data_IF_962215299475
#
_entry.id   IF_962215299475
#
_cell.length_a   1.000
_cell.length_b   1.000
_cell.length_c   1.000
_cell.angle_alpha   90.00
_cell.angle_beta   90.00
_cell.angle_gamma   90.00
#
_symmetry.space_group_name_H-M   'P 1'
#
loop_
_entity.id
_entity.type
_entity.pdbx_description
1 polymer ?
#
# COMPACT_ATOMS: atom_id res chain seq x y z
N UNK A 1 10.71 7.56 2.18
CA UNK A 1 11.74 8.19 3.35
C UNK A 1 13.03 8.70 2.91
N UNK A 2 13.94 7.91 2.44
CA UNK A 2 15.06 8.87 2.10
C UNK A 2 15.09 10.00 1.05
N UNK A 3 13.92 9.78 -0.17
CA UNK A 3 13.76 10.81 -0.75
C UNK A 3 13.04 11.61 -0.35
N UNK A 4 12.00 11.76 0.57
CA UNK A 4 11.44 12.67 1.58
C UNK A 4 12.76 13.46 2.50
N UNK A 5 13.75 12.55 2.61
CA UNK A 5 14.63 13.75 3.49
C UNK A 5 15.25 14.74 2.53
N UNK A 6 15.42 14.09 1.10
CA UNK A 6 16.35 14.80 -0.09
C UNK A 6 15.39 16.27 -0.09
N UNK A 7 13.75 15.97 -0.52
CA UNK A 7 13.31 16.88 -0.64
C UNK A 7 13.46 18.07 0.17
N UNK A 8 13.40 17.73 1.93
CA UNK A 8 13.51 18.13 2.72
C UNK A 8 14.45 19.05 2.78
N UNK A 9 15.86 18.14 2.56
CA UNK A 9 16.93 19.11 2.50
C UNK A 9 17.74 20.07 1.71
N UNK A 10 16.81 19.66 0.37
CA UNK A 10 16.96 20.08 -0.74
C UNK A 10 16.13 21.16 -1.49
N UNK A 11 14.59 21.09 -0.86
CA UNK A 11 13.78 21.91 -1.00
C UNK A 11 13.43 21.69 -2.55
N UNK A 12 13.78 20.89 -3.19
CA UNK A 12 12.95 20.62 -4.59
C UNK A 12 13.16 19.03 -4.69
N UNK A 13 12.17 18.56 -5.55
CA UNK A 13 12.15 17.09 -5.93
C UNK A 13 12.37 16.70 -7.43
N UNK A 14 12.88 17.68 -7.74
CA UNK A 14 13.37 17.53 -9.77
C UNK A 14 14.39 17.34 -9.31
N UNK A 15 15.26 16.20 -9.85
CA UNK A 15 15.85 15.48 -10.40
C UNK A 15 17.10 15.93 -11.10
N UNK A 16 16.61 16.33 -11.84
CA UNK A 16 17.55 17.59 -12.74
C UNK A 16 18.28 18.49 -11.91
N UNK A 17 17.86 18.70 -11.11
CA UNK A 17 18.92 19.98 -9.84
C UNK A 17 19.59 19.37 -8.94
N UNK A 18 19.05 17.98 -8.73
CA UNK A 18 19.99 17.11 -7.59
C UNK A 18 21.37 16.49 -7.96
N UNK A 19 21.96 16.88 -8.04
CA UNK A 19 23.07 16.13 -8.06
C UNK A 19 24.60 15.63 -7.12
N UNK A 20 25.48 14.96 -6.98
CA UNK A 20 26.28 14.69 -6.08
C UNK A 20 26.07 14.94 -4.85
N UNK A 21 25.01 14.61 -4.01
CA UNK A 21 24.44 14.26 -2.83
C UNK A 21 25.15 13.70 -2.30
N UNK A 22 25.71 13.14 -2.62
CA UNK A 22 26.72 11.92 -1.55
C UNK A 22 27.75 12.74 -0.97
N UNK A 23 28.33 13.83 -1.35
CA UNK A 23 29.39 14.63 -1.19
C UNK A 23 28.50 15.36 0.30
N UNK A 24 27.83 15.99 -0.21
CA UNK A 24 26.53 16.70 0.91
C UNK A 24 25.80 15.98 2.35
N UNK A 25 25.79 14.74 1.87
CA UNK A 25 24.59 13.53 2.45
C UNK A 25 24.98 12.44 2.63
N UNK A 26 26.40 12.12 3.44
CA UNK A 26 27.26 10.47 2.87
C UNK A 26 26.02 9.62 3.43
N UNK A 27 25.77 9.75 4.55
CA UNK A 27 24.86 8.71 5.47
C UNK A 27 23.45 8.60 5.17
N UNK A 28 22.56 9.47 4.51
CA UNK A 28 21.24 9.33 3.59
C UNK A 28 21.66 8.98 2.51
N UNK A 29 22.94 8.87 1.88
CA UNK A 29 23.32 8.78 0.55
C UNK A 29 23.51 6.95 0.40
N UNK A 30 24.13 6.64 1.46
CA UNK A 30 24.64 5.38 1.61
C UNK A 30 22.93 4.50 1.86
N UNK A 31 22.39 5.16 2.51
CA UNK A 31 21.24 4.11 3.48
C UNK A 31 19.71 4.28 1.90
N UNK A 32 20.22 5.25 1.06
CA UNK A 32 19.35 5.68 -0.43
C UNK A 32 19.44 4.47 -1.04
N UNK A 33 21.31 3.93 -1.06
CA UNK A 33 21.66 3.12 -2.40
C UNK A 33 20.95 1.80 -1.71
N UNK A 34 21.49 1.53 -0.66
CA UNK A 34 21.18 0.10 -0.20
C UNK A 34 19.24 -0.18 -0.36
N UNK A 35 18.50 1.50 -0.33
CA UNK A 35 17.64 0.98 -0.23
C UNK A 35 16.72 1.04 -1.63
N UNK A 36 17.31 1.39 -2.63
CA UNK A 36 17.26 1.83 -3.96
C UNK A 36 17.87 -0.15 -4.63
N UNK A 37 19.11 -0.23 -4.25
CA UNK A 37 19.93 -1.58 -4.46
C UNK A 37 18.45 -2.90 -3.94
N UNK A 38 17.60 -2.91 -2.89
CA UNK A 38 16.97 -3.50 -2.49
C UNK A 38 16.14 -3.89 -3.74
N UNK A 39 15.27 -2.14 -4.17
CA UNK A 39 14.26 -2.59 -5.19
C UNK A 39 14.73 -2.90 -6.55
N UNK A 40 15.86 -2.61 -6.80
CA UNK A 40 16.62 -3.25 -7.89
C UNK A 40 16.72 -4.64 -8.01
N UNK A 41 16.57 -5.25 -6.40
CA UNK A 41 16.65 -6.90 -6.50
C UNK A 41 17.77 -7.43 -6.01
N UNK A 42 19.11 -6.52 -5.78
CA UNK A 42 20.10 -6.86 -5.85
C UNK A 42 20.74 -7.68 -4.32
N UNK A 43 21.25 -9.09 -4.89
CA UNK A 43 21.53 -10.36 -3.98
C UNK A 43 22.39 -9.90 -2.24
N UNK A 44 21.73 -10.40 -1.65
CA UNK A 44 21.59 -10.19 0.12
C UNK A 44 20.91 -8.85 0.62
N UNK A 45 19.71 -8.53 -0.79
CA UNK A 45 18.92 -7.68 0.13
C UNK A 45 17.41 -7.95 -0.02
N UNK A 46 16.66 -7.94 0.75
CA UNK A 46 15.18 -8.52 1.36
C UNK A 46 14.69 -8.46 -0.39
N UNK A 47 14.64 -7.70 -0.97
CA UNK A 47 14.08 -7.26 -2.67
C UNK A 47 14.23 -8.54 -3.30
N UNK A 48 15.59 -8.91 -3.23
CA UNK A 48 16.27 -9.65 -4.15
C UNK A 48 15.28 -11.14 -3.93
N UNK A 49 15.17 -11.74 -2.77
CA UNK A 49 14.14 -12.45 -2.26
C UNK A 49 12.66 -12.42 -2.62
N UNK A 50 12.27 -11.53 -2.61
CA UNK A 50 10.83 -11.30 -2.83
C UNK A 50 10.12 -11.22 -4.64
N UNK A 51 11.90 -11.14 -5.01
CA UNK A 51 11.65 -10.74 -6.50
C UNK A 51 11.83 -12.05 -7.04
N UNK A 52 13.01 -13.12 -6.50
CA UNK A 52 13.06 -14.32 -6.83
C UNK A 52 11.63 -15.50 -6.93
N UNK A 53 10.85 -14.81 -5.82
CA UNK A 53 10.19 -15.83 -4.80
C UNK A 53 8.71 -15.55 -6.69
N UNK A 54 8.35 -14.49 -6.49
CA UNK A 54 7.77 -13.73 -7.32
C UNK A 54 8.11 -14.09 -9.16
N UNK A 55 8.81 -14.09 -9.16
CA UNK A 55 9.56 -15.02 -10.88
C UNK A 55 9.24 -16.65 -10.44
N UNK A 56 9.13 -16.54 -9.72
CA UNK A 56 9.22 -18.40 -9.56
C UNK A 56 7.85 -18.97 -9.80
N UNK A 57 6.75 -17.91 -8.64
CA UNK A 57 5.32 -18.40 -9.02
C UNK A 57 5.08 -17.73 -10.65
N UNK A 58 5.50 -16.74 -10.93
CA UNK A 58 4.66 -16.64 -12.16
C UNK A 58 5.66 -17.57 -13.56
N UNK A 59 6.87 -17.89 -13.20
CA UNK A 59 6.67 -19.43 -14.38
C UNK A 59 5.99 -21.03 -13.19
N UNK A 60 5.41 -20.79 -12.23
CA UNK A 60 4.66 -21.95 -11.69
C UNK A 60 3.05 -21.90 -12.20
N UNK A 61 3.07 -20.60 -12.68
CA UNK A 61 1.44 -20.41 -13.30
C UNK A 61 1.31 -21.16 -14.46
N UNK A 62 0.15 -22.16 -14.70
CA UNK A 62 -0.08 -23.21 -15.66
C UNK A 62 -1.64 -22.99 -16.03
N UNK A 63 -2.01 -21.96 -16.74
CA UNK A 63 -3.35 -22.21 -16.57
C UNK A 63 -3.54 -23.16 -17.93
N UNK A 64 -2.84 -22.86 -19.15
CA UNK A 64 -2.50 -23.97 -20.16
C UNK A 64 -3.29 -22.32 -21.84
N UNK A 65 -3.11 -21.55 -21.00
CA UNK A 65 -3.35 -20.05 -22.02
C UNK A 65 -2.15 -19.38 -22.58
N UNK A 66 -1.96 -18.81 -23.31
CA UNK A 66 -0.83 -17.55 -23.96
C UNK A 66 -0.63 -16.86 -22.42
N UNK A 67 -1.19 -16.50 -21.39
CA UNK A 67 -0.82 -16.09 -20.19
C UNK A 67 0.70 -16.83 -19.71
N UNK A 68 0.58 -18.27 -19.62
CA UNK A 68 1.68 -18.71 -18.95
C UNK A 68 2.99 -18.39 -19.86
N UNK A 69 2.77 -18.30 -20.85
CA UNK A 69 4.25 -17.66 -21.67
C UNK A 69 4.44 -16.08 -21.25
N UNK A 70 3.40 -15.63 -21.50
CA UNK A 70 3.29 -13.71 -21.34
C UNK A 70 4.00 -13.34 -20.04
N UNK A 71 3.27 -14.02 -18.80
CA UNK A 71 3.66 -13.77 -17.82
C UNK A 71 4.98 -13.42 -17.08
N UNK A 72 5.87 -14.64 -17.33
CA UNK A 72 7.24 -14.78 -16.89
C UNK A 72 8.23 -13.67 -17.79
N UNK A 73 7.66 -13.18 -18.79
CA UNK A 73 8.28 -12.08 -19.64
C UNK A 73 7.92 -10.94 -19.05
N UNK A 74 6.50 -10.55 -19.13
CA UNK A 74 6.57 -9.06 -18.55
C UNK A 74 6.57 -8.95 -17.24
N UNK A 75 7.03 -9.83 -16.27
CA UNK A 75 7.81 -9.58 -15.22
C UNK A 75 9.41 -9.62 -15.13
N UNK A 76 9.72 -10.57 -16.00
CA UNK A 76 10.98 -10.10 -16.33
C UNK A 76 11.63 -9.00 -16.68
N UNK A 77 10.53 -8.10 -17.39
CA UNK A 77 11.07 -6.57 -18.47
C UNK A 77 10.64 -5.57 -17.15
N UNK A 78 8.92 -5.74 -16.54
CA UNK A 78 8.78 -4.89 -15.51
C UNK A 78 10.17 -5.08 -14.02
N UNK A 79 10.47 -5.99 -14.20
CA UNK A 79 11.94 -6.00 -13.04
C UNK A 79 12.96 -5.93 -13.40
N UNK A 80 13.50 -5.39 -15.16
CA UNK A 80 14.31 -4.99 -15.41
C UNK A 80 14.02 -3.20 -15.19
N UNK A 81 12.55 -2.76 -15.57
CA UNK A 81 12.39 -1.47 -15.73
C UNK A 81 12.27 -0.90 -13.94
N UNK A 82 12.22 -1.93 -13.24
CA UNK A 82 13.05 -1.67 -11.35
C UNK A 82 14.15 -1.32 -11.12
N UNK A 83 14.91 -2.20 -11.97
CA UNK A 83 16.55 -1.51 -11.73
C UNK A 83 16.98 -0.72 -12.47
N UNK A 84 16.61 -0.21 -13.61
CA UNK A 84 16.87 0.99 -14.34
C UNK A 84 16.49 2.23 -13.81
N UNK A 85 14.84 2.30 -12.98
CA UNK A 85 14.76 3.33 -12.62
C UNK A 85 15.52 3.91 -10.76
N UNK A 86 15.86 2.73 -10.56
CA UNK A 86 16.88 2.13 -9.07
C UNK A 86 18.54 2.59 -9.61
N UNK A 87 18.70 2.48 -10.69
CA UNK A 87 19.95 2.68 -10.93
C UNK A 87 19.73 4.08 -11.08
N UNK A 88 19.03 4.74 -12.39
CA UNK A 88 19.10 5.98 -12.51
C UNK A 88 18.96 7.20 -11.38
N UNK A 89 18.12 6.66 -9.92
CA UNK A 89 17.85 7.44 -8.73
C UNK A 89 19.34 7.32 -8.52
N UNK A 90 19.99 6.46 -7.86
CA UNK A 90 21.02 6.60 -7.50
C UNK A 90 22.64 7.52 -8.14
N UNK A 91 22.11 7.25 -9.27
CA UNK A 91 23.44 7.61 -10.17
C UNK A 91 22.76 9.46 -10.38
N UNK A 92 21.75 9.55 -10.65
CA UNK A 92 21.71 10.98 -11.08
C UNK A 92 21.43 11.98 -9.63
N UNK A 93 21.42 11.48 -8.85
CA UNK A 93 21.08 12.36 -7.49
C UNK A 93 22.42 11.87 -6.49
N UNK A 94 23.16 11.18 -6.30
CA UNK A 94 24.04 10.76 -5.46
C UNK A 94 25.74 11.16 -6.41
N UNK A 95 25.61 10.71 -7.46
CA UNK A 95 26.86 11.16 -8.78
C UNK A 95 26.58 11.96 -9.35
N UNK A 96 27.45 12.74 -9.88
CA UNK A 96 28.04 13.91 -11.12
C UNK A 96 28.50 14.99 -10.95
N UNK A 97 27.99 15.93 -11.33
CA UNK A 97 28.56 17.57 -11.14
C UNK A 97 28.17 18.17 -9.79
N UNK A 98 28.48 19.20 -9.51
CA UNK A 98 27.98 20.18 -8.15
C UNK A 98 26.68 20.58 -8.79
N UNK A 99 25.65 20.46 -7.95
CA UNK A 99 23.90 20.94 -8.00
C UNK A 99 24.17 22.10 -8.24
N UNK A 100 23.24 22.39 -8.97
CA UNK A 100 22.85 23.55 -9.64
C UNK A 100 21.54 24.20 -9.44
N UNK A 101 21.31 25.62 -8.65
CA UNK A 101 19.88 26.13 -8.41
C UNK A 101 19.64 25.39 -7.45
N UNK A 102 19.94 25.05 -6.20
CA UNK A 102 19.55 24.44 -5.17
C UNK A 102 18.46 25.57 -4.42
N UNK A 103 17.22 24.96 -3.88
CA UNK A 103 16.39 26.29 -2.97
C UNK A 103 17.51 26.29 -1.87
N UNK A 104 17.90 25.31 -1.12
CA UNK A 104 18.63 24.86 0.12
C UNK A 104 20.07 24.35 0.13
N UNK A 105 20.61 25.19 0.78
CA UNK A 105 21.82 24.07 0.57
C UNK A 105 21.88 22.96 1.66
N UNK A 106 22.32 21.69 0.72
CA UNK A 106 21.62 20.51 1.46
C UNK A 106 23.19 20.19 2.41
N UNK A 107 22.35 19.58 3.55
CA UNK A 107 23.48 18.72 4.44
C UNK A 107 22.37 17.70 5.06
N UNK A 108 23.62 17.25 6.07
CA UNK A 108 22.81 16.18 6.72
C UNK A 108 21.71 16.02 7.41
N UNK A 109 20.70 15.60 7.16
CA UNK A 109 19.57 15.69 8.51
C UNK A 109 19.86 15.57 9.95
N UNK A 110 18.72 16.10 10.96
CA UNK A 110 19.14 15.59 12.33
C UNK A 110 18.57 14.36 12.65
N UNK A 111 19.19 13.44 13.47
CA UNK A 111 19.25 11.46 13.83
C UNK A 111 18.03 11.48 13.73
N UNK A 112 17.08 12.05 14.52
CA UNK A 112 15.72 11.84 14.49
C UNK A 112 14.79 11.61 13.07
N UNK A 113 15.62 12.62 12.39
CA UNK A 113 14.82 12.27 10.88
C UNK A 113 15.05 11.15 10.07
N UNK A 114 16.54 10.90 10.62
CA UNK A 114 17.48 9.56 9.63
C UNK A 114 17.16 8.14 10.60
N UNK A 115 16.67 8.41 11.92
CA UNK A 115 16.51 6.75 12.69
C UNK A 115 15.67 5.79 12.01
N UNK A 116 14.39 6.26 11.51
CA UNK A 116 13.61 5.64 10.66
C UNK A 116 13.90 5.24 9.82
N UNK A 117 14.81 5.51 8.83
CA UNK A 117 15.26 5.57 7.21
C UNK A 117 16.52 3.88 7.94
N UNK A 118 17.71 4.06 8.93
CA UNK A 118 18.27 3.22 9.36
C UNK A 118 17.79 2.34 9.89
N UNK A 119 16.54 2.43 10.87
CA UNK A 119 16.39 1.29 11.14
C UNK A 119 15.32 0.11 10.05
N UNK A 120 15.22 0.92 9.32
CA UNK A 120 14.64 0.19 7.77
C UNK A 120 15.74 -0.58 6.76
N UNK A 121 16.24 -0.30 6.44
CA UNK A 121 17.41 -0.67 6.25
C UNK A 121 18.04 -1.66 6.94
N UNK A 122 18.14 -1.22 7.94
CA UNK A 122 18.62 -2.46 8.92
C UNK A 122 17.86 -3.80 8.94
N UNK A 123 16.71 -3.36 9.15
CA UNK A 123 15.74 -4.32 8.70
C UNK A 123 16.00 -5.61 7.48
N UNK A 124 16.13 -4.44 6.71
CA UNK A 124 16.07 -4.97 4.97
C UNK A 124 17.37 -5.75 4.30
N UNK A 125 18.32 -5.74 5.35
CA UNK A 125 19.55 -6.00 5.58
C UNK A 125 19.37 -7.99 6.32
N UNK A 126 18.69 -7.46 7.48
CA UNK A 126 18.75 -8.79 8.50
C UNK A 126 17.45 -9.72 7.67
N UNK A 127 16.60 -9.22 7.08
CA UNK A 127 16.00 -9.98 6.45
C UNK A 127 16.28 -10.59 4.82
N UNK A 128 17.36 -9.71 4.16
CA UNK A 128 18.17 -10.26 3.38
C UNK A 128 18.97 -11.18 3.55
N UNK A 129 19.66 -11.15 4.77
CA UNK A 129 20.61 -12.50 4.84
C UNK A 129 20.08 -13.59 5.63
N UNK A 130 19.14 -13.46 6.58
CA UNK A 130 18.61 -14.43 7.22
C UNK A 130 16.48 -14.58 7.31
N UNK A 131 16.39 -14.47 6.20
CA UNK A 131 14.68 -14.54 5.76
C UNK A 131 14.43 -15.83 6.34
N UNK A 132 15.16 -17.08 6.20
CA UNK A 132 13.74 -18.11 7.09
C UNK A 132 13.80 -17.85 8.69
N UNK A 133 14.30 -17.12 9.52
CA UNK A 133 14.63 -17.17 10.62
C UNK A 133 13.76 -16.00 11.28
N UNK A 134 13.52 -14.76 10.74
CA UNK A 134 12.66 -13.26 10.55
C UNK A 134 11.52 -13.89 9.47
N UNK A 135 11.27 -13.57 9.18
CA UNK A 135 9.87 -14.14 7.97
C UNK A 135 9.45 -15.14 8.39
N UNK A 136 10.17 -16.49 7.92
CA UNK A 136 9.81 -17.75 8.04
C UNK A 136 8.68 -17.83 9.61
N UNK A 137 9.03 -17.84 10.61
CA UNK A 137 7.59 -17.89 11.18
C UNK A 137 6.38 -17.40 11.23
N UNK A 138 6.94 -15.86 10.70
CA UNK A 138 5.65 -14.80 10.71
C UNK A 138 5.19 -15.56 9.01
N UNK A 139 5.24 -15.97 8.27
CA UNK A 139 4.56 -15.91 7.19
C UNK A 139 3.93 -17.91 7.32
N UNK A 140 4.82 -18.42 8.42
CA UNK A 140 3.80 -19.81 8.50
C UNK A 140 2.90 -19.43 9.38
N UNK A 141 2.76 -18.37 10.45
CA UNK A 141 1.58 -17.93 11.30
C UNK A 141 0.48 -17.74 10.04
N UNK A 142 1.10 -16.87 9.38
CA UNK A 142 -0.12 -15.75 8.08
C UNK A 142 -0.78 -17.26 7.26
N UNK A 143 -0.16 -18.06 6.89
CA UNK A 143 -0.57 -18.74 5.87
C UNK A 143 -1.29 -20.23 6.15
N UNK A 144 -0.73 -20.87 7.53
CA UNK A 144 -1.54 -21.85 8.00
C UNK A 144 -2.76 -21.58 7.97
N UNK A 145 -3.31 -20.56 8.68
CA UNK A 145 -5.14 -20.75 9.05
C UNK A 145 -5.44 -20.71 7.58
N UNK A 146 -4.96 -20.80 6.68
CA UNK A 146 -5.65 -20.02 5.28
C UNK A 146 -5.70 -21.24 4.05
N UNK A 147 -4.42 -22.06 4.37
CA UNK A 147 -4.09 -23.25 3.82
C UNK A 147 -4.43 -24.90 4.26
N UNK A 148 -4.14 -24.73 5.77
CA UNK A 148 -4.66 -25.81 6.54
C UNK A 148 -3.13 -26.86 6.50
N UNK A 149 -3.73 -28.36 6.11
CA UNK A 149 -3.02 -28.79 5.70
C UNK A 149 -2.32 -29.05 4.33
N UNK A 150 -2.80 -28.23 3.12
CA UNK A 150 -2.06 -27.76 2.18
C UNK A 150 -1.20 -26.92 2.47
N UNK A 151 -0.49 -26.83 3.40
CA UNK A 151 0.47 -25.86 3.60
C UNK A 151 1.66 -26.35 3.15
N UNK A 152 2.66 -25.65 2.00
CA UNK A 152 3.75 -26.51 1.26
C UNK A 152 4.83 -25.80 2.40
N UNK A 153 5.67 -27.26 1.99
CA UNK A 153 6.95 -26.76 2.69
C UNK A 153 7.82 -25.69 1.85
N UNK A 154 8.03 -24.48 2.09
CA UNK A 154 8.83 -23.69 1.92
C UNK A 154 10.17 -23.45 2.30
N UNK A 155 11.14 -23.22 1.67
CA UNK A 155 12.55 -22.70 2.11
C UNK A 155 12.90 -20.94 1.95
N UNK A 156 12.88 -20.41 2.23
CA UNK A 156 13.14 -18.94 2.55
C UNK A 156 14.83 -19.09 2.95
N UNK A 157 15.60 -20.02 1.93
CA UNK A 157 17.33 -19.85 1.64
C UNK A 157 17.41 -18.76 0.99
N UNK A 158 18.83 -18.01 1.02
CA UNK A 158 19.01 -16.91 -0.05
C UNK A 158 19.49 -17.42 -1.10
N UNK A 159 19.76 -19.17 -1.04
CA UNK A 159 20.46 -19.74 -2.32
C UNK A 159 19.46 -20.57 -2.53
N UNK A 160 18.98 -21.23 -3.40
CA UNK A 160 18.35 -22.35 -4.21
C UNK A 160 18.94 -23.24 -5.17
N UNK A 161 19.84 -22.60 -5.80
CA UNK A 161 20.54 -23.30 -6.85
C UNK A 161 20.52 -22.23 -7.40
N UNK A 162 20.83 -22.95 -9.17
CA UNK A 162 20.78 -22.00 -10.34
C UNK A 162 19.37 -22.77 -10.57
N UNK A 163 18.45 -21.79 -10.28
CA UNK A 163 16.85 -21.61 -10.67
C UNK A 163 16.39 -20.67 -11.89
N UNK A 164 15.97 -21.55 -12.61
CA UNK A 164 15.42 -20.25 -14.11
C UNK A 164 14.63 -19.17 -13.57
N UNK A 165 14.37 -19.07 -12.24
CA UNK A 165 13.97 -17.68 -11.85
C UNK A 165 15.44 -16.46 -11.09
N UNK A 166 16.38 -17.36 -10.63
CA UNK A 166 17.53 -16.95 -10.66
C UNK A 166 18.27 -16.31 -12.06
N UNK A 167 17.74 -17.01 -12.90
CA UNK A 167 18.09 -16.63 -14.40
C UNK A 167 17.58 -15.48 -14.66
N UNK A 168 15.98 -15.23 -14.94
CA UNK A 168 15.42 -14.36 -15.02
C UNK A 168 15.45 -13.13 -13.85
N UNK A 169 16.04 -13.09 -13.23
CA UNK A 169 16.12 -12.16 -11.88
C UNK A 169 18.08 -11.52 -12.58
N UNK A 170 18.97 -12.23 -12.99
CA UNK A 170 19.95 -12.05 -13.59
C UNK A 170 19.85 -11.00 -14.87
N UNK A 171 18.57 -11.68 -15.84
CA UNK A 171 18.34 -11.39 -16.74
C UNK A 171 18.13 -9.79 -16.81
N UNK A 172 17.20 -9.52 -16.03
CA UNK A 172 16.46 -8.46 -15.45
C UNK A 172 17.47 -7.18 -14.73
N UNK A 173 18.53 -7.60 -13.94
CA UNK A 173 19.56 -6.86 -12.89
C UNK A 173 20.22 -6.05 -14.59
N UNK A 174 20.72 -7.38 -15.43
CA UNK A 174 21.62 -6.86 -16.23
C UNK A 174 20.84 -6.25 -17.54
N UNK A 175 19.71 -6.52 -17.60
CA UNK A 175 19.00 -5.67 -18.62
C UNK A 175 18.51 -4.70 -18.36
N UNK A 176 18.32 -4.00 -17.20
CA UNK A 176 17.92 -2.70 -16.54
C UNK A 176 19.15 -2.02 -16.53
N UNK A 177 20.09 -2.29 -16.41
CA UNK A 177 21.87 -1.98 -16.09
C UNK A 177 22.09 -1.62 -17.41
N UNK A 178 21.55 -2.42 -18.38
CA UNK A 178 22.05 -2.03 -19.62
C UNK A 178 21.17 -1.19 -20.20
N UNK A 179 19.53 -1.52 -20.04
CA UNK A 179 19.10 -0.08 -20.51
C UNK A 179 19.26 1.00 -20.37
N UNK A 180 19.75 1.48 -18.97
CA UNK A 180 19.97 2.68 -17.78
C UNK A 180 21.08 3.39 -18.72
N UNK A 181 22.23 2.60 -19.07
CA UNK A 181 23.25 3.15 -19.91
C UNK A 181 23.01 3.60 -21.52
N UNK A 182 22.22 2.58 -22.10
CA UNK A 182 21.60 2.86 -23.22
C UNK A 182 20.76 4.49 -23.34
N UNK A 183 20.08 4.19 -22.60
CA UNK A 183 19.14 5.51 -22.07
C UNK A 183 19.95 6.53 -22.11
N UNK A 184 20.73 6.34 -20.90
CA UNK A 184 21.45 7.68 -21.01
C UNK A 184 22.68 7.97 -22.01
N UNK A 185 23.20 7.08 -22.89
CA UNK A 185 23.59 8.06 -23.66
C UNK A 185 23.27 8.03 -24.82
N UNK A 186 21.94 8.03 -25.04
CA UNK A 186 21.19 8.26 -26.48
C UNK A 186 20.26 9.35 -25.79
N UNK A 187 19.79 9.69 -24.65
CA UNK A 187 19.05 10.85 -24.32
C UNK A 187 20.06 12.01 -23.45
N UNK A 188 21.36 11.73 -23.27
CA UNK A 188 22.25 12.20 -22.74
C UNK A 188 22.29 13.68 -22.53
N UNK A 189 21.98 14.89 -23.16
CA UNK A 189 21.91 16.00 -23.10
C UNK A 189 20.22 16.61 -23.52
N UNK A 190 19.04 16.07 -23.69
CA UNK A 190 18.06 16.51 -24.13
C UNK A 190 17.07 16.70 -23.05
N UNK A 191 16.40 17.54 -22.48
CA UNK A 191 15.47 17.97 -21.66
C UNK A 191 14.46 17.29 -21.78
N UNK A 192 14.61 15.76 -20.59
CA UNK A 192 13.61 14.28 -20.81
C UNK A 192 12.18 15.08 -20.27
N UNK A 193 11.52 15.89 -20.91
CA UNK A 193 10.23 16.49 -20.65
C UNK A 193 9.35 15.84 -21.61
N UNK A 194 10.08 15.43 -22.62
CA UNK A 194 8.75 14.57 -23.41
C UNK A 194 9.38 13.53 -24.27
N UNK A 195 8.97 12.43 -24.36
CA UNK A 195 9.36 10.95 -25.15
C UNK A 195 9.17 11.44 -26.53
N UNK A 196 10.61 11.47 -27.58
CA UNK A 196 10.10 12.06 -28.78
C UNK A 196 9.29 11.53 -29.88
N UNK A 197 8.23 10.44 -29.42
CA UNK A 197 7.22 9.66 -29.91
C UNK A 197 6.07 10.03 -29.70
N UNK A 198 5.88 10.58 -28.22
CA UNK A 198 4.78 11.12 -27.38
C UNK A 198 4.81 12.68 -27.31
N UNK A 199 5.46 13.52 -28.22
CA UNK A 199 5.52 14.76 -27.92
C UNK A 199 4.36 15.94 -28.63
N UNK A 200 3.30 15.51 -28.84
CA UNK A 200 2.46 15.73 -28.87
C UNK A 200 0.82 15.62 -27.94
N UNK A 201 1.10 14.49 -27.03
CA UNK A 201 0.24 13.92 -26.08
C UNK A 201 1.28 14.06 -24.60
N UNK A 202 0.57 15.32 -24.00
CA UNK A 202 1.50 15.10 -22.72
C UNK A 202 0.85 14.70 -21.55
N UNK A 203 1.12 13.75 -20.58
CA UNK A 203 0.59 12.97 -20.25
C UNK A 203 -0.15 13.86 -18.69
N UNK A 204 0.48 14.59 -18.40
CA UNK A 204 0.30 15.95 -17.93
C UNK A 204 -1.20 16.13 -17.93
N UNK A 205 -1.31 17.14 -19.14
CA UNK A 205 -2.74 17.43 -19.46
C UNK A 205 -3.95 16.59 -19.73
N UNK A 206 -3.22 15.28 -20.38
CA UNK A 206 -4.44 13.97 -20.13
C UNK A 206 -4.68 13.72 -19.06
N UNK A 207 -3.68 13.80 -17.56
CA UNK A 207 -3.94 13.38 -15.99
C UNK A 207 -4.85 14.68 -15.39
N UNK A 208 -4.87 16.16 -15.88
CA UNK A 208 -5.41 17.43 -15.53
C UNK A 208 -6.75 16.94 -16.03
N UNK A 209 -7.47 16.65 -17.02
CA UNK A 209 -8.09 17.11 -18.00
C UNK A 209 -9.41 15.34 -17.42
N UNK A 210 -8.55 14.11 -17.09
CA UNK A 210 -9.33 13.68 -16.62
C UNK A 210 -9.64 14.08 -15.39
N UNK A 211 -9.17 14.24 -14.71
CA UNK A 211 -9.17 14.71 -13.32
C UNK A 211 -10.12 15.88 -13.01
N UNK A 212 -10.06 16.75 -14.09
CA UNK A 212 -11.34 18.13 -14.00
C UNK A 212 -12.69 17.55 -14.47
N UNK A 213 -12.48 16.05 -15.52
CA UNK A 213 -13.94 15.22 -15.91
C UNK A 213 -14.29 14.59 -14.84
N UNK A 214 -13.76 14.10 -13.55
CA UNK A 214 -14.25 13.37 -12.31
C UNK A 214 -14.66 14.27 -11.41
N UNK A 215 -14.13 15.88 -11.38
CA UNK A 215 -14.47 16.30 -10.70
C UNK A 215 -15.82 17.57 -11.01
N UNK A 216 -15.39 17.47 -12.41
CA UNK A 216 -16.82 18.02 -12.68
C UNK A 216 -18.35 17.18 -12.43
N UNK A 217 -18.18 15.70 -13.04
CA UNK A 217 -18.75 14.70 -12.95
C UNK A 217 -19.28 14.71 -11.64
N UNK A 218 -18.41 14.78 -10.27
CA UNK A 218 -18.80 14.37 -9.07
C UNK A 218 -19.61 16.01 -8.50
N UNK A 219 -19.40 17.03 -9.06
CA UNK A 219 -20.15 18.36 -8.44
C UNK A 219 -21.08 18.16 -9.39
N UNK A 220 -21.36 17.76 -10.50
CA UNK A 220 -22.62 17.76 -11.29
C UNK A 220 -23.50 16.34 -10.33
N UNK A 221 -22.95 15.18 -10.13
CA UNK A 221 -23.78 14.24 -9.57
C UNK A 221 -24.35 14.66 -7.86
N UNK A 222 -23.04 15.61 -6.97
CA UNK A 222 -23.36 16.12 -5.69
C UNK A 222 -24.65 16.97 -6.04
N UNK A 223 -24.45 17.94 -6.92
CA UNK A 223 -25.82 18.66 -7.37
C UNK A 223 -27.25 18.26 -6.92
N UNK A 224 -27.01 17.01 -8.04
CA UNK A 224 -28.60 15.93 -8.54
C UNK A 224 -28.79 15.38 -7.25
N UNK A 225 -27.90 14.60 -6.33
CA UNK A 225 -28.15 14.13 -5.15
C UNK A 225 -28.03 14.65 -3.81
N UNK A 226 -27.03 15.74 -4.04
CA UNK A 226 -27.11 16.48 -2.85
C UNK A 226 -27.41 17.66 -2.26
N UNK A 227 -28.55 17.31 -1.31
CA UNK A 227 -28.96 18.36 -0.37
C UNK A 227 -28.22 19.01 0.51
N UNK A 228 -28.47 20.49 0.39
CA UNK A 228 -27.29 21.11 1.55
C UNK A 228 -27.77 20.97 3.02
N UNK A 229 -28.66 19.80 3.40
CA UNK A 229 -28.99 19.07 4.70
C UNK A 229 -28.27 18.09 4.90
N UNK A 230 -27.73 17.50 6.16
CA UNK A 230 -26.57 16.67 6.45
C UNK A 230 -27.76 15.45 6.23
N UNK A 231 -28.76 15.58 7.22
CA UNK A 231 -29.85 14.76 7.19
C UNK A 231 -30.31 14.12 6.30
N UNK A 232 -31.10 14.25 5.13
CA UNK A 232 -31.43 13.90 4.20
C UNK A 232 -30.27 12.89 3.41
N UNK A 233 -29.06 13.33 3.40
CA UNK A 233 -27.78 13.00 3.10
C UNK A 233 -27.73 11.31 3.48
N UNK A 234 -27.74 11.15 4.41
CA UNK A 234 -27.22 10.58 5.92
C UNK A 234 -28.33 9.20 5.96
N UNK A 235 -29.72 9.85 5.56
CA UNK A 235 -31.16 9.35 5.54
C UNK A 235 -31.15 8.20 3.88
N UNK A 236 -30.37 8.98 2.56
CA UNK A 236 -30.48 8.40 1.82
C UNK A 236 -29.23 7.55 1.63
N UNK A 237 -28.23 7.58 1.89
CA UNK A 237 -27.46 6.73 2.17
C UNK A 237 -27.79 5.95 3.22
N UNK A 238 -28.11 5.47 4.77
CA UNK A 238 -28.66 4.83 4.90
C UNK A 238 -29.82 3.54 3.80
N UNK A 239 -30.84 4.55 3.58
CA UNK A 239 -31.46 3.59 2.34
C UNK A 239 -31.08 2.82 1.59
N UNK A 240 -29.74 3.27 0.77
CA UNK A 240 -29.42 2.58 -0.40
C UNK A 240 -28.29 1.54 -0.18
N UNK A 241 -28.01 1.47 1.25
CA UNK A 241 -27.52 0.29 1.92
C UNK A 241 -28.44 -0.65 2.41
N UNK A 242 -29.49 -0.20 2.67
CA UNK A 242 -30.58 -1.25 3.20
C UNK A 242 -31.09 -1.79 1.88
N UNK A 243 -31.31 -1.22 0.77
CA UNK A 243 -31.90 -1.81 -0.60
C UNK A 243 -30.66 -2.54 -1.11
N UNK A 244 -29.70 -1.75 -1.26
CA UNK A 244 -28.28 -2.81 -1.40
C UNK A 244 -28.34 -4.00 -1.14
N UNK A 245 -28.40 -4.25 0.49
CA UNK A 245 -28.43 -5.20 1.11
C UNK A 245 -29.30 -6.52 0.96
N UNK A 246 -30.57 -5.61 0.77
CA UNK A 246 -31.74 -6.47 0.69
C UNK A 246 -31.74 -6.65 -0.95
N UNK A 247 -31.46 -6.29 -1.71
CA UNK A 247 -31.31 -6.88 -3.09
C UNK A 247 -31.07 -8.35 -3.62
N UNK A 248 -30.19 -8.91 -3.31
CA UNK A 248 -29.43 -10.38 -3.56
C UNK A 248 -31.03 -10.61 -2.60
N UNK A 249 -31.71 -10.92 -1.64
CA UNK A 249 -32.82 -11.59 -0.94
C UNK A 249 -34.23 -11.60 -2.50
N UNK A 250 -34.27 -10.23 -2.86
CA UNK A 250 -35.42 -10.10 -3.58
C UNK A 250 -35.22 -10.09 -5.03
N UNK A 251 -34.12 -10.22 -5.77
CA UNK A 251 -33.68 -10.65 -6.76
C UNK A 251 -34.16 -12.57 -7.10
N UNK A 252 -33.67 -13.31 -6.28
CA UNK A 252 -34.05 -14.48 -5.45
C UNK A 252 -34.97 -14.54 -5.29
N UNK A 253 -35.91 -14.02 -4.86
CA UNK A 253 -37.42 -14.16 -4.65
C UNK A 253 -38.50 -13.78 -5.93
N UNK A 254 -38.03 -12.95 -6.52
CA UNK A 254 -38.52 -12.52 -7.96
C UNK A 254 -37.62 -13.83 -9.29
N UNK A 255 -36.75 -14.48 -9.27
CA UNK A 255 -36.12 -15.33 -10.07
C UNK A 255 -36.83 -16.46 -9.85
N UNK A 256 -37.48 -17.26 -8.64
CA UNK A 256 -38.97 -17.97 -8.16
C UNK A 256 -37.36 -19.21 -7.51
N UNK A 257 -36.30 -19.00 -7.41
CA UNK A 257 -35.16 -19.82 -6.60
C UNK A 257 -35.49 -19.75 -5.24
N UNK A 258 -34.92 -21.16 -4.44
CA UNK A 258 -35.33 -21.04 -3.08
C UNK A 258 -34.54 -19.51 -2.38
N UNK A 259 -35.33 -18.80 -1.54
CA UNK A 259 -34.12 -17.93 -0.52
C UNK A 259 -32.79 -18.84 -0.12
N UNK A 260 -31.73 -17.88 -0.12
CA UNK A 260 -30.54 -18.55 0.83
C UNK A 260 -31.03 -18.43 2.37
N UNK A 261 -31.01 -19.55 2.77
CA UNK A 261 -30.85 -20.30 4.04
C UNK A 261 -30.11 -18.87 4.25
N UNK A 262 -31.36 -18.40 5.89
CA UNK A 262 -30.18 -17.26 6.89
C UNK A 262 -29.19 -17.81 7.70
N UNK A 263 -29.38 -19.41 7.91
CA UNK A 263 -28.49 -19.73 8.84
C UNK A 263 -26.81 -20.64 7.74
N UNK A 264 -27.18 -20.13 6.14
CA UNK A 264 -25.72 -21.18 5.71
C UNK A 264 -26.17 -22.67 5.96
N UNK A 265 -25.15 -23.28 4.91
CA UNK A 265 -24.87 -25.08 5.10
C UNK A 265 -24.31 -24.88 6.16
N UNK A 266 -23.51 -23.91 6.70
CA UNK A 266 -22.47 -24.69 7.70
C UNK A 266 -22.98 -24.59 9.43
N UNK A 267 -22.55 -25.24 10.03
CA UNK A 267 -23.08 -25.35 11.22
C UNK A 267 -23.35 -23.75 12.42
N UNK A 268 -24.01 -23.63 12.85
CA UNK A 268 -23.93 -21.84 13.69
C UNK A 268 -22.93 -22.13 14.63
N UNK A 269 -22.07 -21.35 14.26
CA UNK A 269 -21.27 -21.40 15.99
C UNK A 269 -21.42 -21.24 17.09
N UNK A 270 -21.23 -22.27 18.30
CA UNK A 270 -22.37 -22.11 19.46
C UNK A 270 -21.96 -20.49 20.26
N UNK A 271 -23.22 -19.78 20.55
CA UNK A 271 -23.14 -18.75 21.25
C UNK A 271 -22.34 -18.59 22.39
N UNK A 272 -21.11 -17.94 22.27
CA UNK A 272 -20.62 -17.68 23.68
C UNK A 272 -20.82 -16.68 24.39
N UNK A 273 -21.01 -16.81 25.78
CA UNK A 273 -21.74 -15.77 26.37
C UNK A 273 -20.99 -14.65 26.42
N UNK A 274 -19.24 -14.97 26.38
CA UNK A 274 -18.27 -13.70 25.83
C UNK A 274 -18.54 -13.05 25.25
N UNK A 275 -18.52 -13.48 24.25
CA UNK A 275 -19.03 -12.69 22.99
C UNK A 275 -20.57 -11.99 22.68
N UNK A 276 -21.78 -12.62 23.69
CA UNK A 276 -22.93 -12.01 23.80
C UNK A 276 -22.67 -10.60 24.61
N UNK A 277 -21.41 -11.14 25.45
CA UNK A 277 -21.70 -10.03 26.72
C UNK A 277 -20.71 -8.52 26.11
N UNK A 278 -19.89 -8.85 25.56
CA UNK A 278 -18.84 -7.91 24.53
C UNK A 278 -20.28 -7.48 23.33
N UNK A 279 -21.09 -7.53 23.21
CA UNK A 279 -21.78 -6.92 22.20
C UNK A 279 -22.92 -6.11 22.62
N UNK A 280 -23.01 -6.69 24.00
CA UNK A 280 -24.22 -5.58 24.49
C UNK A 280 -23.40 -4.59 25.17
N UNK A 281 -22.15 -4.59 25.25
CA UNK A 281 -21.38 -3.52 25.72
C UNK A 281 -21.44 -3.16 24.79
N UNK A 282 -20.89 -3.04 23.67
CA UNK A 282 -21.13 -2.15 22.26
C UNK A 282 -22.56 -1.48 22.46
N UNK A 283 -23.64 -2.29 22.15
CA UNK A 283 -24.68 -1.70 21.87
C UNK A 283 -24.99 -0.69 22.96
N UNK A 284 -24.84 -1.14 24.09
CA UNK A 284 -24.96 0.05 25.02
C UNK A 284 -24.31 1.51 25.01
N UNK A 285 -23.01 0.99 24.41
CA UNK A 285 -21.68 2.35 23.96
C UNK A 285 -22.65 3.00 22.81
N UNK A 286 -22.96 2.49 22.00
CA UNK A 286 -23.75 3.15 20.49
C UNK A 286 -24.81 3.73 21.32
N UNK A 287 -26.09 3.06 21.81
CA UNK A 287 -26.79 3.74 21.92
C UNK A 287 -26.75 4.79 23.26
N UNK A 288 -25.90 4.52 24.09
CA UNK A 288 -24.83 5.86 24.84
C UNK A 288 -24.75 6.87 24.07
N UNK A 289 -23.78 6.93 23.14
CA UNK A 289 -23.45 7.80 22.26
C UNK A 289 -24.33 8.76 21.72
N UNK A 290 -25.60 7.90 21.19
CA UNK A 290 -26.58 8.33 20.20
C UNK A 290 -27.24 9.37 21.32
N UNK A 291 -27.74 9.14 22.33
CA UNK A 291 -28.15 10.25 23.38
C UNK A 291 -27.24 11.44 23.89
N UNK A 292 -25.92 10.89 24.14
CA UNK A 292 -25.24 11.80 24.77
C UNK A 292 -24.81 12.98 23.72
N UNK A 293 -24.89 12.41 22.05
CA UNK A 293 -24.44 13.38 21.35
C UNK A 293 -24.68 14.58 20.89
N UNK A 294 -26.16 14.98 22.14
CA UNK A 294 -26.81 16.06 21.46
C UNK A 294 -26.38 17.16 23.22
N UNK A 295 -25.79 16.80 24.11
CA UNK A 295 -25.77 17.40 25.40
C UNK A 295 -24.27 17.26 25.54
N UNK A 296 -23.97 16.14 25.60
CA UNK A 296 -21.67 15.41 26.05
C UNK A 296 -21.18 15.45 24.72
N UNK A 297 -20.89 16.25 23.79
CA UNK A 297 -20.51 15.72 22.31
C UNK A 297 -18.82 15.08 22.81
N UNK A 298 -18.31 15.26 23.64
CA UNK A 298 -16.49 14.42 24.16
C UNK A 298 -17.43 12.88 24.32
N UNK A 299 -18.21 12.99 25.66
CA UNK A 299 -18.62 11.68 26.32
C UNK A 299 -19.70 10.59 24.74
N UNK A 300 -20.15 11.20 23.87
CA UNK A 300 -20.36 10.56 22.98
C UNK A 300 -19.58 10.17 21.87
N UNK A 301 -18.55 10.90 21.69
CA UNK A 301 -17.16 10.39 20.84
C UNK A 301 -16.70 9.39 21.09
N UNK A 302 -16.52 8.95 22.60
CA UNK A 302 -15.91 7.98 23.46
C UNK A 302 -16.42 6.76 23.50
N UNK A 303 -18.12 7.31 23.98
CA UNK A 303 -18.62 6.16 23.56
C UNK A 303 -19.01 5.65 21.95
N UNK A 304 -18.82 6.42 21.30
CA UNK A 304 -18.58 5.86 19.81
C UNK A 304 -17.54 5.05 19.49
N UNK A 305 -16.56 5.75 20.09
CA UNK A 305 -15.25 4.60 19.86
C UNK A 305 -15.11 3.53 20.35
N UNK A 306 -15.58 3.24 21.79
CA UNK A 306 -16.11 2.27 22.67
C UNK A 306 -16.92 0.64 21.91
N UNK A 307 -17.73 1.37 20.78
CA UNK A 307 -18.39 0.85 19.99
C UNK A 307 -17.62 -0.22 18.96
N UNK A 308 -17.05 1.41 18.58
CA UNK A 308 -16.12 0.69 17.44
C UNK A 308 -14.91 -0.05 17.62
N UNK A 309 -14.27 0.11 19.09
CA UNK A 309 -13.49 -1.10 19.49
C UNK A 309 -13.91 -2.72 19.50
N UNK A 310 -15.75 -2.31 19.86
CA UNK A 310 -16.14 -4.08 20.13
C UNK A 310 -16.10 -4.63 18.77
N UNK A 311 -16.32 -3.79 17.14
CA UNK A 311 -16.44 -4.40 16.17
C UNK A 311 -15.57 -4.77 15.71
N UNK A 312 -14.33 -3.90 16.22
CA UNK A 312 -12.53 -4.67 15.80
C UNK A 312 -12.34 -5.97 16.58
N UNK A 313 -12.83 -5.89 17.86
CA UNK A 313 -13.12 -6.96 18.65
C UNK A 313 -13.87 -8.15 17.99
N UNK A 314 -14.88 -8.23 17.47
CA UNK A 314 -15.60 -8.92 16.82
C UNK A 314 -15.12 -9.64 15.53
N UNK A 315 -13.96 -9.09 14.57
CA UNK A 315 -13.42 -9.17 13.72
C UNK A 315 -12.19 -10.09 14.19
N UNK A 316 -11.72 -9.47 15.19
CA UNK A 316 -10.58 -10.90 15.81
C UNK A 316 -11.09 -11.99 16.27
N UNK A 317 -12.23 -12.22 16.78
CA UNK A 317 -12.98 -13.19 17.17
C UNK A 317 -13.50 -13.94 15.95
N UNK A 318 -13.87 -13.67 15.13
CA UNK A 318 -13.95 -14.54 13.72
C UNK A 318 -12.88 -14.38 12.62
N UNK A 319 -11.62 -14.30 13.55
CA UNK A 319 -10.60 -15.01 12.83
C UNK A 319 -10.43 -13.93 11.59
N UNK A 320 -10.65 -12.80 11.54
CA UNK A 320 -10.71 -11.60 10.65
C UNK A 320 -9.47 -10.88 11.13
N UNK A 321 -8.22 -11.20 10.89
CA UNK A 321 -7.55 -9.62 11.96
C UNK A 321 -6.83 -8.63 10.18
N UNK A 322 -7.14 -8.88 9.33
CA UNK A 322 -6.53 -7.98 8.62
C UNK A 322 -7.96 -6.80 8.60
N UNK A 323 -9.43 -7.09 9.04
CA UNK A 323 -10.23 -6.44 9.24
C UNK A 323 -10.62 -5.26 10.69
N UNK A 324 -9.70 -6.30 11.28
CA UNK A 324 -9.61 -6.02 12.85
C UNK A 324 -8.77 -4.78 13.22
N UNK A 325 -7.31 -5.26 11.99
CA UNK A 325 -6.53 -3.85 12.15
C UNK A 325 -6.93 -2.82 11.38
N UNK A 326 -7.36 -2.67 10.60
CA UNK A 326 -7.98 -1.90 9.42
C UNK A 326 -8.90 -0.58 10.41
N UNK A 327 -9.97 -1.73 10.79
CA UNK A 327 -11.31 -1.26 11.66
C UNK A 327 -10.13 -0.26 12.96
N UNK A 328 -9.37 -0.92 13.73
CA UNK A 328 -8.65 -0.13 14.62
C UNK A 328 -7.90 1.11 14.27
N UNK A 329 -7.41 1.00 12.94
CA UNK A 329 -6.42 2.43 12.11
C UNK A 329 -7.51 3.35 12.17
N UNK A 330 -8.74 3.02 11.84
CA UNK A 330 -9.75 3.78 10.94
C UNK A 330 -10.42 4.33 12.52
N UNK A 331 -10.51 3.97 13.26
CA UNK A 331 -11.27 3.96 14.61
C UNK A 331 -10.49 5.45 14.98
N UNK A 332 -8.83 4.77 15.56
CA UNK A 332 -7.65 5.98 16.22
C UNK A 332 -8.01 7.15 15.36
N UNK A 333 -7.63 7.27 14.13
CA UNK A 333 -8.16 8.29 12.66
C UNK A 333 -8.98 9.27 13.48
N UNK A 334 -10.83 8.56 13.34
CA UNK A 334 -11.26 9.20 13.20
C UNK A 334 -11.55 9.52 14.26
N UNK A 335 -11.26 9.16 15.65
CA UNK A 335 -11.57 9.27 16.94
C UNK A 335 -10.72 10.77 17.25
N UNK A 336 -9.35 11.07 16.84
CA UNK A 336 -8.11 12.10 16.76
C UNK A 336 -8.72 12.87 16.05
N UNK A 337 -9.15 12.70 14.91
CA UNK A 337 -9.81 14.27 13.92
C UNK A 337 -11.49 14.63 14.34
N UNK A 338 -11.75 14.04 15.16
CA UNK A 338 -13.23 14.12 15.72
C UNK A 338 -12.88 15.28 17.25
N UNK A 339 -11.82 14.44 18.10
CA UNK A 339 -11.58 15.38 18.73
C UNK A 339 -10.83 16.40 18.89
N UNK A 340 -9.86 16.48 17.98
CA UNK A 340 -9.49 17.87 17.06
C UNK A 340 -10.58 18.69 17.06
N UNK A 341 -11.36 18.40 16.42
CA UNK A 341 -12.83 19.31 15.68
C UNK A 341 -13.23 19.41 16.77
N UNK A 342 -13.75 19.15 17.81
CA UNK A 342 -14.53 19.38 18.87
C UNK A 342 -13.34 20.30 19.35
N UNK A 343 -12.83 21.02 19.30
CA UNK A 343 -11.79 21.92 19.85
C UNK A 343 -11.98 23.09 19.39
N UNK A 344 -12.28 23.40 18.09
CA UNK A 344 -12.54 24.43 17.06
C UNK A 344 -14.29 24.75 16.95
N UNK A 345 -15.04 23.82 17.85
CA UNK A 345 -16.51 24.08 17.80
C UNK A 345 -16.79 24.82 19.04
N UNK A 346 -17.38 25.80 18.93
CA UNK A 346 -18.14 26.93 20.15
C UNK A 346 -18.45 25.63 21.17
#
# INVERSE_FOLDING_TARGET
MAAGIIDHETGTRDVRRLSDLLRYMPITGALAIIAAGSMAGVPLLNGFISKEMFLTEALEVHTGSLMDRLLPVLATIGSAFSVLYSVRFIHQVFFGPEPKDLPREPHEPVSWMRLPVELLVLICLVVGIVPGYVVGPLLQTAVAPLLGVATPDYNLALWHGFTPALLLSVIALVGGVVGYVLLYRYLGNRDYTTAPWAGRVRARQLFDYALRSLDAGAASFTRFFGTRRLQPQLFLLVLVTIVAGASPFLLERFSGRPLPAFAGEQPLTPSDPSFIAIWILGAGAAIGAAVMAKFHRLAAVILASGAGLVVCLTFVWLSAPDLAVTQLLVEIVTTVLLLLGLRWLP
#
